data_IF_263672253558
#
_entry.id   IF_263672253558
#
_cell.length_a   1.000
_cell.length_b   1.000
_cell.length_c   1.000
_cell.angle_alpha   90.00
_cell.angle_beta   90.00
_cell.angle_gamma   90.00
#
_symmetry.space_group_name_H-M   'P 1'
#
loop_
_entity.id
_entity.type
_entity.pdbx_description
1 polymer ?
#
# COMPACT_ATOMS: atom_id res chain seq x y z
N UNK A 1 38.47 23.78 -23.20
CA UNK A 1 37.28 23.65 -22.24
C UNK A 1 37.05 22.25 -22.06
N UNK A 2 37.79 21.32 -21.19
CA UNK A 2 37.41 20.15 -21.30
C UNK A 2 36.80 19.27 -19.70
N UNK A 3 35.76 19.08 -20.87
CA UNK A 3 34.68 18.29 -19.53
C UNK A 3 35.31 16.94 -19.15
N UNK A 4 35.76 16.86 -17.85
CA UNK A 4 35.84 15.94 -16.91
C UNK A 4 34.50 15.36 -17.06
N UNK A 5 34.57 13.86 -16.30
CA UNK A 5 33.79 13.28 -15.78
C UNK A 5 32.98 13.65 -14.24
N UNK A 6 32.24 13.59 -13.86
CA UNK A 6 31.78 14.30 -12.67
C UNK A 6 32.31 13.65 -11.57
N UNK A 7 32.72 14.32 -10.49
CA UNK A 7 33.29 13.43 -9.44
C UNK A 7 32.41 13.35 -8.42
N UNK A 8 32.74 12.35 -7.62
CA UNK A 8 31.61 11.86 -6.65
C UNK A 8 30.94 13.39 -5.75
N UNK A 9 31.02 13.97 -5.76
CA UNK A 9 31.10 14.82 -4.44
C UNK A 9 29.96 15.40 -5.52
N UNK A 10 30.31 16.11 -7.04
CA UNK A 10 29.28 16.60 -7.94
C UNK A 10 27.92 16.09 -8.01
N UNK A 11 28.01 14.43 -8.26
CA UNK A 11 27.11 13.52 -7.89
C UNK A 11 26.10 13.51 -6.91
N UNK A 12 26.94 13.52 -5.49
CA UNK A 12 26.45 13.76 -4.37
C UNK A 12 25.54 14.84 -4.18
N UNK A 13 25.79 16.09 -4.76
CA UNK A 13 25.26 17.39 -4.84
C UNK A 13 23.93 17.62 -5.72
N UNK A 14 24.30 17.08 -7.05
CA UNK A 14 23.31 16.74 -8.00
C UNK A 14 22.12 16.02 -7.27
N UNK A 15 22.63 14.33 -6.88
CA UNK A 15 21.39 13.65 -5.86
C UNK A 15 20.59 14.69 -4.97
N UNK A 16 21.40 15.48 -4.20
CA UNK A 16 20.36 16.28 -2.65
C UNK A 16 19.87 17.13 -3.35
N UNK A 17 20.06 17.96 -4.56
CA UNK A 17 19.39 18.77 -5.34
C UNK A 17 18.05 17.85 -5.70
N UNK A 18 17.90 17.41 -6.93
CA UNK A 18 17.20 16.18 -7.42
C UNK A 18 16.31 15.81 -6.20
N UNK A 19 16.55 15.23 -5.20
CA UNK A 19 15.62 14.50 -4.25
C UNK A 19 15.50 15.36 -2.91
N UNK A 20 16.06 16.61 -2.67
CA UNK A 20 15.23 17.81 -2.00
C UNK A 20 13.79 18.04 -2.03
N UNK A 21 12.80 17.77 -3.52
CA UNK A 21 11.35 17.51 -3.77
C UNK A 21 10.72 16.68 -3.16
N UNK A 22 11.26 15.25 -2.68
CA UNK A 22 10.96 14.44 -2.17
C UNK A 22 10.79 14.02 -1.04
N UNK A 23 9.24 14.64 -0.13
CA UNK A 23 8.80 14.63 0.77
C UNK A 23 9.05 13.20 1.51
N UNK A 24 8.59 12.02 0.74
CA UNK A 24 9.06 10.97 1.46
C UNK A 24 10.04 10.49 1.93
N UNK A 25 11.79 10.95 1.75
CA UNK A 25 12.40 10.61 1.98
C UNK A 25 12.67 11.24 3.35
N UNK A 26 11.78 11.94 4.09
CA UNK A 26 11.88 12.42 5.38
C UNK A 26 13.12 13.75 4.81
N UNK A 27 13.13 14.52 6.21
CA UNK A 27 13.62 15.30 6.57
C UNK A 27 14.97 15.47 6.05
N UNK A 28 15.86 16.98 5.39
CA UNK A 28 16.96 17.36 4.23
C UNK A 28 18.16 16.66 5.67
N UNK A 29 18.15 16.55 6.57
CA UNK A 29 18.60 15.86 7.88
C UNK A 29 18.65 14.56 8.18
N UNK A 30 17.82 14.06 7.60
CA UNK A 30 17.45 12.72 7.60
C UNK A 30 18.21 11.67 7.54
N UNK A 31 18.53 10.40 8.26
CA UNK A 31 19.71 9.41 8.07
C UNK A 31 19.21 8.56 6.74
N UNK A 32 17.52 8.13 6.03
CA UNK A 32 17.27 7.81 5.34
C UNK A 32 17.55 8.63 3.98
N UNK A 33 17.35 10.09 3.97
CA UNK A 33 17.53 10.49 2.87
C UNK A 33 18.88 10.75 2.28
N UNK A 34 20.12 11.23 3.65
CA UNK A 34 21.09 11.28 3.57
C UNK A 34 22.01 9.53 2.55
N UNK A 35 21.70 8.66 3.39
CA UNK A 35 21.76 7.28 2.76
C UNK A 35 21.21 7.17 0.81
N UNK A 36 20.13 7.79 0.83
CA UNK A 36 20.06 7.56 -0.22
C UNK A 36 20.85 8.53 -1.40
N UNK A 37 20.99 9.27 -1.21
CA UNK A 37 21.95 10.55 -1.71
C UNK A 37 23.37 9.71 -1.63
N UNK A 38 23.94 9.32 -0.35
CA UNK A 38 25.00 8.69 -0.83
C UNK A 38 25.43 7.97 -1.65
N UNK A 39 24.33 6.79 -1.53
CA UNK A 39 24.44 5.67 -2.62
C UNK A 39 24.18 5.86 -4.23
N UNK A 40 23.47 6.96 -4.56
CA UNK A 40 23.84 7.15 -6.02
C UNK A 40 24.34 7.73 -6.49
N UNK A 41 25.58 8.14 -5.80
CA UNK A 41 27.36 8.07 -6.54
C UNK A 41 27.83 7.18 -6.58
N UNK A 42 27.90 6.30 -5.54
CA UNK A 42 28.49 4.82 -5.30
C UNK A 42 27.69 4.02 -6.66
N UNK A 43 26.36 3.94 -6.53
CA UNK A 43 25.81 3.17 -7.87
C UNK A 43 26.01 3.32 -8.91
N UNK A 44 26.51 4.35 -9.48
CA UNK A 44 26.98 5.16 -10.64
C UNK A 44 28.44 4.98 -11.24
N UNK A 45 29.28 4.89 -9.74
CA UNK A 45 30.71 4.60 -9.75
C UNK A 45 31.05 2.78 -10.02
N UNK A 46 30.04 2.39 -9.43
CA UNK A 46 30.30 0.75 -9.00
C UNK A 46 30.07 0.64 -10.79
N UNK A 47 28.42 1.00 -11.49
CA UNK A 47 28.53 0.79 -13.10
C UNK A 47 29.93 0.92 -13.76
N UNK A 48 30.06 2.32 -13.88
CA UNK A 48 31.48 2.54 -14.00
C UNK A 48 32.45 1.27 -14.54
N UNK A 49 32.83 1.07 -13.30
CA UNK A 49 34.02 0.59 -12.80
C UNK A 49 33.92 -1.18 -13.64
N UNK A 50 32.40 -1.52 -13.33
CA UNK A 50 31.53 -2.38 -14.16
C UNK A 50 31.68 -2.70 -15.81
N UNK A 51 31.51 -1.04 -16.71
CA UNK A 51 31.75 -0.94 -17.75
C UNK A 51 33.02 -0.74 -18.61
N UNK A 52 33.72 -0.55 -17.23
CA UNK A 52 35.45 -1.27 -18.05
C UNK A 52 35.64 -3.08 -17.92
N UNK A 53 34.66 -3.27 -17.12
CA UNK A 53 35.48 -5.14 -17.20
C UNK A 53 34.75 -5.09 -18.38
N UNK A 54 33.32 -5.18 -18.52
CA UNK A 54 32.65 -5.45 -19.60
C UNK A 54 33.21 -4.95 -21.13
N UNK A 55 34.28 -4.23 -21.36
CA UNK A 55 34.61 -3.76 -22.35
C UNK A 55 35.89 -4.98 -22.65
N UNK A 56 36.64 -5.37 -21.71
CA UNK A 56 37.51 -6.21 -21.47
C UNK A 56 37.16 -7.29 -22.05
N UNK A 57 35.47 -7.94 -21.59
CA UNK A 57 35.64 -9.24 -21.70
C UNK A 57 34.40 -9.56 -22.66
N UNK A 58 33.73 -8.58 -23.15
CA UNK A 58 32.59 -8.55 -24.25
C UNK A 58 32.84 -7.53 -25.80
N UNK A 59 33.72 -6.99 -25.47
CA UNK A 59 34.11 -5.93 -26.75
C UNK A 59 33.18 -5.11 -26.76
N UNK A 60 32.59 -5.00 -25.87
CA UNK A 60 31.23 -3.51 -26.00
C UNK A 60 31.44 -2.68 -24.89
N UNK A 61 30.93 -1.50 -25.63
CA UNK A 61 31.04 -0.32 -24.99
C UNK A 61 29.63 0.22 -24.29
N UNK A 62 29.45 -0.01 -22.65
CA UNK A 62 28.55 0.24 -22.21
C UNK A 62 28.99 2.04 -21.24
N UNK A 63 28.98 3.10 -21.94
CA UNK A 63 29.22 4.12 -21.59
C UNK A 63 28.17 4.97 -20.33
N UNK A 64 28.71 5.18 -19.18
CA UNK A 64 28.24 6.01 -18.00
C UNK A 64 28.43 7.33 -18.27
N UNK A 65 27.12 8.31 -18.38
CA UNK A 65 27.39 9.60 -18.75
C UNK A 65 26.39 10.68 -17.75
N UNK A 66 26.56 12.03 -17.38
CA UNK A 66 25.96 12.27 -16.10
C UNK A 66 24.63 12.32 -16.66
N UNK A 67 23.99 12.45 -18.42
CA UNK A 67 22.74 11.94 -18.06
C UNK A 67 21.62 10.60 -17.85
N UNK A 68 23.01 9.41 -18.03
CA UNK A 68 22.19 8.56 -16.78
C UNK A 68 22.13 8.60 -15.68
N UNK A 69 23.06 9.45 -15.18
CA UNK A 69 22.97 9.58 -13.31
C UNK A 69 21.63 10.20 -13.17
N UNK A 70 20.94 11.37 -14.14
CA UNK A 70 19.86 12.12 -14.27
C UNK A 70 18.84 11.17 -14.13
N UNK A 71 19.19 9.99 -15.26
CA UNK A 71 17.52 9.08 -15.45
C UNK A 71 17.61 8.16 -14.71
N UNK A 72 18.23 7.83 -14.29
CA UNK A 72 18.87 6.90 -12.82
C UNK A 72 17.64 7.80 -11.72
N UNK A 73 18.31 8.54 -11.16
CA UNK A 73 17.38 9.78 -10.05
C UNK A 73 15.99 9.89 -10.62
N UNK A 74 15.34 9.85 -11.86
CA UNK A 74 14.12 10.44 -12.19
C UNK A 74 13.32 8.90 -12.29
N UNK A 75 14.26 8.18 -12.27
CA UNK A 75 13.66 6.38 -12.61
C UNK A 75 13.38 5.88 -11.13
N UNK A 76 14.34 6.70 -10.13
CA UNK A 76 14.43 5.89 -8.79
C UNK A 76 12.77 6.75 -8.35
N UNK A 77 12.65 8.14 -8.33
CA UNK A 77 11.81 8.79 -7.79
C UNK A 77 10.49 8.32 -8.18
N UNK A 78 10.12 8.35 -9.71
CA UNK A 78 9.50 7.81 -10.56
C UNK A 78 8.86 6.16 -10.09
N UNK A 79 10.05 5.42 -9.43
CA UNK A 79 9.46 4.10 -9.15
C UNK A 79 8.90 4.26 -7.26
N UNK A 80 9.60 5.02 -6.93
CA UNK A 80 8.86 5.34 -5.09
C UNK A 80 7.73 5.97 -5.31
N UNK A 81 7.09 6.86 -5.53
CA UNK A 81 6.21 7.27 -6.34
C UNK A 81 5.44 6.00 -6.30
N UNK A 82 5.23 5.56 -7.41
CA UNK A 82 4.53 4.75 -8.03
C UNK A 82 3.76 3.27 -6.64
N UNK A 83 5.28 2.97 -6.36
CA UNK A 83 5.20 2.52 -4.79
C UNK A 83 4.04 2.91 -4.11
N UNK A 84 4.53 4.07 -3.45
CA UNK A 84 4.17 4.92 -2.47
C UNK A 84 2.50 4.51 -2.83
N UNK A 85 1.83 5.13 -3.37
CA UNK A 85 0.47 5.53 -3.91
C UNK A 85 0.15 3.77 -4.48
N UNK A 86 0.70 2.75 -4.64
CA UNK A 86 0.31 1.45 -4.79
C UNK A 86 -0.14 0.66 -3.04
N UNK A 87 0.98 1.26 -2.43
CA UNK A 87 0.53 0.67 -0.68
C UNK A 87 -0.56 1.62 0.00
N UNK A 88 -0.32 2.98 -0.21
CA UNK A 88 -1.66 3.79 0.13
C UNK A 88 -3.06 3.22 0.09
N UNK A 89 -3.04 2.93 -1.98
CA UNK A 89 -4.44 1.98 -2.10
C UNK A 89 -4.73 1.04 -1.25
N UNK A 90 -3.98 0.46 -0.91
CA UNK A 90 -3.92 -1.21 -0.66
C UNK A 90 -4.57 -0.71 1.30
N UNK A 91 -3.58 0.16 1.35
CA UNK A 91 -4.02 0.66 3.06
C UNK A 91 -5.17 0.75 3.06
N UNK A 92 -5.96 1.97 2.47
CA UNK A 92 -6.98 2.17 2.30
C UNK A 92 -8.23 1.06 2.25
N UNK A 93 -8.11 0.26 1.32
CA UNK A 93 -8.74 -1.00 0.97
C UNK A 93 -9.23 -1.56 1.85
N UNK A 94 -7.65 -1.89 2.89
CA UNK A 94 -7.58 -2.59 3.94
C UNK A 94 -8.63 -2.22 5.22
N UNK A 95 -8.56 -0.68 5.63
CA UNK A 95 -8.97 -0.08 6.50
C UNK A 95 -10.89 0.19 6.33
N UNK A 96 -11.16 0.46 4.85
CA UNK A 96 -12.12 0.27 4.43
C UNK A 96 -13.19 -1.27 4.70
N UNK A 97 -12.27 -2.21 4.35
CA UNK A 97 -12.45 -3.81 4.47
C UNK A 97 -13.01 -3.72 6.03
N UNK A 98 -12.07 -3.38 6.64
CA UNK A 98 -11.94 -3.63 8.32
C UNK A 98 -13.15 -3.25 8.57
N UNK A 99 -13.82 -1.55 8.54
CA UNK A 99 -14.85 -0.28 8.90
C UNK A 99 -16.01 -1.21 8.25
N UNK A 100 -15.91 -2.13 7.25
CA UNK A 100 -17.17 -3.12 7.07
C UNK A 100 -17.36 -3.80 7.28
N UNK A 101 -16.12 -5.29 8.08
CA UNK A 101 -16.91 -5.88 8.47
C UNK A 101 -17.02 -5.50 10.05
N UNK A 102 -16.96 -4.52 10.60
CA UNK A 102 -17.17 -4.28 12.14
C UNK A 102 -18.70 -3.49 11.90
N UNK A 103 -18.95 -3.05 10.95
CA UNK A 103 -20.25 -2.12 10.84
C UNK A 103 -21.09 -3.95 10.31
N UNK A 104 -20.80 -5.12 9.33
CA UNK A 104 -21.79 -6.62 9.70
C UNK A 104 -21.25 -7.13 10.89
N UNK A 105 -20.44 -7.09 11.86
CA UNK A 105 -20.45 -7.54 13.22
C UNK A 105 -21.81 -7.34 14.13
N UNK A 106 -21.85 -5.54 14.07
CA UNK A 106 -22.45 -5.13 14.81
C UNK A 106 -23.92 -5.58 13.90
N UNK A 107 -24.27 -5.37 12.51
CA UNK A 107 -25.39 -5.86 12.32
C UNK A 107 -26.22 -7.15 12.50
N UNK A 108 -25.20 -8.25 12.81
CA UNK A 108 -25.31 -9.46 13.28
C UNK A 108 -25.87 -9.77 14.35
N UNK A 109 -24.74 -9.06 15.23
CA UNK A 109 -25.48 -8.92 16.81
C UNK A 109 -26.64 -8.24 17.07
N UNK A 110 -27.52 -7.30 16.32
CA UNK A 110 -28.52 -6.53 16.30
C UNK A 110 -29.76 -7.86 15.93
N UNK A 111 -29.20 -8.21 14.66
CA UNK A 111 -30.31 -9.74 14.21
C UNK A 111 -30.64 -10.64 15.28
N UNK A 112 -29.26 -10.97 15.83
CA UNK A 112 -29.18 -12.37 16.97
C UNK A 112 -30.47 -11.75 18.23
N UNK A 113 -30.60 -10.55 18.81
CA UNK A 113 -31.54 -9.95 19.92
C UNK A 113 -32.82 -9.99 19.41
N UNK A 114 -33.44 -9.61 18.47
CA UNK A 114 -34.63 -8.94 17.05
C UNK A 114 -35.31 -10.73 17.35
N UNK A 115 -33.93 -11.48 16.42
CA UNK A 115 -34.36 -13.13 16.11
C UNK A 115 -34.77 -13.65 17.40
N UNK A 116 -34.29 -13.64 18.54
CA UNK A 116 -34.49 -13.89 20.18
C UNK A 116 -36.05 -13.86 20.67
N UNK A 117 -35.98 -12.20 20.24
CA UNK A 117 -37.50 -11.45 20.73
C UNK A 117 -38.91 -12.02 19.81
N UNK A 118 -38.36 -12.32 18.84
CA UNK A 118 -39.66 -12.99 17.72
C UNK A 118 -40.16 -14.64 17.36
N UNK A 119 -38.84 -15.09 18.18
CA UNK A 119 -39.10 -16.38 18.72
C UNK A 119 -39.41 -16.85 19.96
N UNK A 120 -39.68 -16.18 20.93
CA UNK A 120 -40.49 -15.74 22.02
C UNK A 120 -42.42 -15.80 21.78
N UNK A 121 -42.56 -14.67 20.84
CA UNK A 121 -43.76 -14.07 20.32
C UNK A 121 -44.57 -15.15 19.23
N UNK A 122 -43.47 -15.77 18.12
CA UNK A 122 -44.04 -16.81 17.87
C UNK A 122 -44.44 -18.20 18.62
N UNK A 123 -43.96 -18.52 19.69
CA UNK A 123 -44.11 -19.48 20.15
C UNK A 123 -45.36 -18.96 21.27
N UNK A 124 -45.52 -18.23 21.64
CA UNK A 124 -46.69 -17.56 22.39
C UNK A 124 -48.36 -17.19 21.18
N UNK A 125 -48.27 -17.20 20.23
CA UNK A 125 -49.15 -16.93 19.38
C UNK A 125 -49.26 -18.55 18.74
N UNK A 126 -48.39 -19.45 18.79
CA UNK A 126 -48.57 -20.92 18.32
C UNK A 126 -49.63 -21.21 19.80
N UNK A 127 -48.80 -21.11 20.61
CA UNK A 127 -49.88 -21.70 22.04
C UNK A 127 -51.75 -21.35 21.53
N UNK A 128 -51.54 -19.69 21.33
CA UNK A 128 -52.68 -19.21 21.46
C UNK A 128 -53.42 -19.83 20.29
N UNK A 129 -52.83 -20.00 19.20
CA UNK A 129 -53.41 -20.38 17.90
C UNK A 129 -54.16 -21.99 18.12
N UNK A 130 -52.98 -23.10 18.90
CA UNK A 130 -53.64 -24.26 19.06
C UNK A 130 -55.00 -24.42 20.12
N UNK A 131 -55.13 -23.52 20.96
CA UNK A 131 -56.08 -23.50 22.37
C UNK A 131 -57.39 -22.44 21.39
N UNK A 132 -57.33 -22.11 20.63
CA UNK A 132 -58.34 -21.35 19.77
C UNK A 132 -58.94 -22.71 18.83
N UNK A 133 -58.09 -23.29 17.66
CA UNK A 133 -58.07 -24.46 17.26
C UNK A 133 -59.06 -26.00 18.19
N UNK A 134 -58.78 -26.13 19.60
CA UNK A 134 -58.96 -26.92 20.44
C UNK A 134 -61.24 -26.68 20.54
N UNK A 135 -61.00 -25.36 21.18
CA UNK A 135 -62.22 -24.84 21.55
C UNK A 135 -63.00 -24.75 20.11
N UNK A 136 -63.03 -24.14 18.73
CA UNK A 136 -63.41 -24.29 17.70
C UNK A 136 -63.73 -25.85 17.48
N UNK A 137 -63.37 -26.96 17.55
CA UNK A 137 -63.16 -28.13 17.35
C UNK A 137 -64.39 -28.56 18.59
N UNK A 138 -64.01 -28.69 19.88
CA UNK A 138 -65.55 -28.66 20.56
C UNK A 138 -66.75 -28.62 20.39
N UNK A 139 -66.97 -26.85 19.59
CA UNK A 139 -68.25 -26.44 19.52
C UNK A 139 -68.91 -27.26 18.04
N UNK A 140 -67.43 -27.40 17.04
CA UNK A 140 -67.91 -28.36 16.12
C UNK A 140 -68.75 -29.80 16.06
N UNK A 141 -68.37 -30.60 17.77
CA UNK A 141 -68.96 -32.00 17.52
C UNK A 141 -69.83 -31.78 18.82
N UNK A 142 -70.44 -30.53 19.32
CA UNK A 142 -71.78 -30.36 20.04
C UNK A 142 -72.91 -30.09 18.45
#
# INVERSE_FOLDING_TARGET
>A
DWFQPWPKDALRSVGEKFLAEVEQLGPADGALRAGVVDFLPFSFEAVGHQSEKFIEVERRFAYTTPKSFLELIKLYTSMLGKKLLALEDKQYRLSNGLDKLKETAEQVAGLEEVLKEKAVVVEQKAKEADAFAEEVGREKTK
#
